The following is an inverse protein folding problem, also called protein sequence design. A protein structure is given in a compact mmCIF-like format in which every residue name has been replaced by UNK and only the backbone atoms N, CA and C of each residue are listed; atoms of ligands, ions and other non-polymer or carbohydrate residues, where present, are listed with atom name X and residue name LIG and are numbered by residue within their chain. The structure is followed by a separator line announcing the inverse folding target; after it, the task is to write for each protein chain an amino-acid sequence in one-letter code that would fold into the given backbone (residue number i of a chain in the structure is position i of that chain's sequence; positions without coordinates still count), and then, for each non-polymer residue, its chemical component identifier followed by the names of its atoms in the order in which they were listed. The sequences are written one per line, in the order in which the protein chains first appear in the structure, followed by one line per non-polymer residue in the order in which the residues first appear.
data_IF_597293994236
#
_entry.id   IF_597293994236
#
_cell.length_a   1.000
_cell.length_b   1.000
_cell.length_c   1.000
_cell.angle_alpha   90.00
_cell.angle_beta   90.00
_cell.angle_gamma   90.00
#
_symmetry.space_group_name_H-M   'P 1'
#
loop_
_entity.id
_entity.type
_entity.pdbx_description
1 polymer ?
#
# COMPACT_ATOMS: atom_id res chain seq x y z
N UNK A 1 51.87 -3.30 31.36
CA UNK A 1 52.79 -4.17 31.45
C UNK A 1 51.70 -4.40 32.80
N UNK A 2 51.05 -5.30 33.17
CA UNK A 2 49.58 -6.03 34.10
C UNK A 2 48.78 -4.74 34.73
N UNK A 3 47.65 -4.83 34.55
CA UNK A 3 46.83 -4.31 35.62
C UNK A 3 45.70 -5.70 35.80
N UNK A 4 45.85 -6.56 36.70
CA UNK A 4 44.34 -7.37 37.10
C UNK A 4 43.85 -6.68 38.17
N UNK A 5 42.28 -6.88 37.98
CA UNK A 5 41.91 -7.47 39.17
C UNK A 5 40.14 -7.91 38.52
N UNK A 6 39.94 -9.67 39.00
CA UNK A 6 38.92 -9.94 38.56
C UNK A 6 37.54 -9.42 39.66
N UNK A 7 36.76 -9.19 39.82
CA UNK A 7 35.36 -9.16 40.26
C UNK A 7 34.39 -9.81 39.81
N UNK A 8 33.96 -10.89 40.40
CA UNK A 8 32.87 -11.84 40.01
C UNK A 8 31.56 -11.58 40.62
N UNK A 9 30.30 -11.02 40.63
CA UNK A 9 29.13 -10.71 41.66
C UNK A 9 27.67 -9.94 40.19
N UNK A 10 27.25 -10.51 40.41
CA UNK A 10 26.14 -11.58 40.54
C UNK A 10 25.16 -11.09 39.85
N UNK A 11 23.85 -12.06 39.21
CA UNK A 11 22.61 -11.38 38.08
C UNK A 11 21.64 -10.99 38.72
N UNK A 12 21.16 -9.96 37.77
CA UNK A 12 19.92 -9.39 37.74
C UNK A 12 19.56 -9.62 36.36
N UNK A 13 18.27 -9.98 36.21
CA UNK A 13 17.74 -10.67 34.60
C UNK A 13 17.43 -9.38 33.88
N UNK A 14 18.03 -9.39 32.89
CA UNK A 14 17.60 -8.06 31.50
C UNK A 14 16.28 -8.81 31.33
N UNK A 15 15.22 -8.26 31.85
CA UNK A 15 14.12 -8.04 31.33
C UNK A 15 13.61 -7.77 29.93
N UNK A 16 13.99 -8.34 28.67
CA UNK A 16 14.12 -8.05 27.17
C UNK A 16 12.58 -7.62 27.48
N UNK A 17 11.80 -5.99 27.96
CA UNK A 17 10.39 -6.07 27.39
C UNK A 17 11.06 -4.62 27.17
N UNK A 18 11.26 -4.37 26.33
CA UNK A 18 11.77 -2.59 26.32
C UNK A 18 11.88 -2.19 24.79
N UNK A 19 12.05 -2.97 24.23
CA UNK A 19 12.52 -2.48 22.19
C UNK A 19 11.75 -3.24 21.52
N UNK A 20 10.07 -2.75 21.88
CA UNK A 20 9.31 -2.06 20.82
C UNK A 20 9.64 -0.60 19.70
N UNK A 21 10.53 -0.15 19.40
CA UNK A 21 10.67 0.68 18.81
C UNK A 21 9.19 1.67 18.28
N UNK A 22 8.91 2.73 18.83
CA UNK A 22 7.54 3.32 18.76
C UNK A 22 7.33 3.49 17.30
N UNK A 23 6.15 2.85 16.37
CA UNK A 23 5.95 2.93 14.97
C UNK A 23 5.90 4.21 14.86
N UNK A 24 7.27 4.85 14.26
CA UNK A 24 7.67 6.20 13.78
C UNK A 24 6.49 6.47 12.87
N UNK A 25 5.55 7.42 13.68
CA UNK A 25 4.73 7.96 12.77
C UNK A 25 5.15 9.14 11.53
N UNK A 26 5.36 8.46 10.82
CA UNK A 26 6.10 9.66 9.67
C UNK A 26 5.10 10.89 9.37
N UNK A 27 6.05 12.21 9.82
CA UNK A 27 4.95 13.24 9.88
C UNK A 27 4.33 13.38 8.34
N UNK A 28 2.83 13.69 8.83
CA UNK A 28 1.85 13.44 8.02
C UNK A 28 1.47 13.91 6.59
N UNK A 29 2.18 13.61 5.42
CA UNK A 29 2.23 13.81 4.20
C UNK A 29 1.46 14.77 3.34
N UNK A 30 2.10 15.11 2.93
CA UNK A 30 1.03 15.92 1.34
C UNK A 30 1.23 15.12 0.37
N UNK A 31 0.22 13.79 0.75
CA UNK A 31 0.74 12.79 -0.24
C UNK A 31 0.02 13.93 -1.34
N UNK A 32 0.21 13.19 -3.03
CA UNK A 32 -0.85 13.79 -4.10
C UNK A 32 -1.04 13.08 -4.68
N UNK A 33 -2.72 13.28 -5.13
CA UNK A 33 -3.27 12.44 -5.85
C UNK A 33 -3.99 12.81 -7.04
N UNK A 34 -4.08 12.01 -7.81
CA UNK A 34 -4.00 12.55 -9.40
C UNK A 34 -5.36 11.43 -9.34
N UNK A 35 -6.07 12.56 -10.08
CA UNK A 35 -7.60 11.70 -10.89
C UNK A 35 -7.79 11.72 -12.08
N UNK A 36 -7.20 10.42 -12.91
CA UNK A 36 -6.88 10.64 -14.23
C UNK A 36 -7.94 9.49 -14.90
N UNK A 37 -9.01 10.50 -16.04
CA UNK A 37 -9.74 9.04 -17.11
C UNK A 37 -8.96 8.16 -17.64
N UNK A 38 -9.35 6.85 -17.62
CA UNK A 38 -8.72 6.21 -18.79
C UNK A 38 -8.91 6.74 -20.37
N UNK A 39 -9.84 7.51 -20.61
CA UNK A 39 -9.79 7.79 -22.05
C UNK A 39 -8.96 9.05 -22.06
N UNK A 40 -8.12 9.53 -21.00
CA UNK A 40 -6.84 10.14 -20.95
C UNK A 40 -5.84 9.79 -21.24
N UNK A 41 -5.79 8.62 -21.27
CA UNK A 41 -4.31 7.42 -21.36
C UNK A 41 -4.97 6.61 -22.71
N UNK A 42 -5.45 6.67 -22.78
CA UNK A 42 -6.22 6.09 -24.27
C UNK A 42 -7.45 6.04 -24.76
N UNK A 43 -8.10 7.28 -25.88
CA UNK A 43 -8.89 7.61 -26.25
C UNK A 43 -9.78 6.87 -27.05
N UNK A 44 -9.54 5.13 -27.00
CA UNK A 44 -10.11 4.15 -27.54
C UNK A 44 -11.14 3.84 -26.47
N UNK A 45 -10.84 3.98 -25.23
CA UNK A 45 -11.62 3.81 -24.07
C UNK A 45 -12.96 4.49 -24.34
N UNK A 46 -13.91 4.08 -24.48
CA UNK A 46 -15.61 4.79 -24.39
C UNK A 46 -16.20 4.35 -23.05
N UNK A 47 -16.06 2.96 -22.58
CA UNK A 47 -16.93 2.84 -21.49
C UNK A 47 -15.81 2.01 -20.07
N UNK A 48 -16.36 2.46 -18.55
CA UNK A 48 -15.65 2.38 -17.89
C UNK A 48 -14.53 3.28 -17.54
N UNK A 49 -14.85 4.40 -17.90
CA UNK A 49 -14.36 5.84 -18.03
C UNK A 49 -14.44 6.65 -16.80
N UNK A 50 -14.75 6.21 -15.37
CA UNK A 50 -14.73 7.12 -14.63
C UNK A 50 -13.63 7.06 -14.01
N UNK A 51 -13.32 7.84 -13.12
CA UNK A 51 -11.39 8.55 -12.64
C UNK A 51 -11.11 7.35 -11.65
N UNK A 52 -9.44 6.68 -12.45
CA UNK A 52 -8.37 6.87 -11.66
C UNK A 52 -7.63 7.11 -10.56
N UNK A 53 -7.08 6.38 -9.87
CA UNK A 53 -6.33 7.03 -8.50
C UNK A 53 -5.22 6.47 -8.96
N UNK A 54 -4.16 7.79 -8.88
CA UNK A 54 -2.89 7.54 -8.39
C UNK A 54 -2.55 8.59 -7.07
N UNK A 55 -2.02 7.66 -6.39
CA UNK A 55 -1.50 7.99 -4.92
C UNK A 55 0.16 8.01 -4.93
N UNK A 56 0.65 9.18 -4.67
CA UNK A 56 1.96 9.01 -4.45
C UNK A 56 2.11 9.70 -2.87
N UNK A 57 2.89 9.21 -1.77
CA UNK A 57 3.33 9.36 -0.50
C UNK A 57 4.26 10.40 -0.28
N UNK A 58 4.45 11.03 0.87
CA UNK A 58 5.53 12.26 0.75
C UNK A 58 7.43 11.50 0.42
N UNK A 59 7.41 10.53 0.65
CA UNK A 59 8.43 9.99 1.49
C UNK A 59 8.65 8.87 0.31
N UNK A 60 7.75 8.93 -0.69
CA UNK A 60 8.19 7.30 -1.75
C UNK A 60 9.83 7.43 -2.51
N UNK A 61 10.37 6.67 -2.12
CA UNK A 61 11.43 6.85 -3.05
C UNK A 61 11.46 6.31 -4.65
N UNK A 62 12.12 7.10 -5.87
CA UNK A 62 11.83 6.55 -7.13
C UNK A 62 11.60 5.13 -7.41
N UNK A 63 12.67 4.13 -6.79
CA UNK A 63 12.70 2.81 -6.43
C UNK A 63 11.40 2.03 -6.08
N UNK A 64 9.96 3.09 -5.26
CA UNK A 64 9.62 2.45 -4.57
C UNK A 64 8.46 1.82 -5.28
N UNK A 65 8.06 0.36 -5.11
CA UNK A 65 7.77 -0.34 -5.45
C UNK A 65 5.79 -0.16 -5.85
N UNK A 66 5.12 -0.14 -6.93
CA UNK A 66 4.24 -0.09 -7.22
C UNK A 66 3.07 -0.94 -7.06
N UNK A 67 1.81 -0.62 -5.76
CA UNK A 67 0.78 -1.29 -5.86
C UNK A 67 -0.18 -0.70 -6.44
N UNK A 68 -1.08 -2.18 -7.27
CA UNK A 68 -2.20 -1.18 -8.42
C UNK A 68 -3.37 -2.28 -7.03
N UNK A 69 -4.27 -1.93 -7.62
CA UNK A 69 -5.59 -1.88 -6.38
C UNK A 69 -6.77 -2.13 -7.67
N UNK A 70 -6.71 -3.44 -7.79
CA UNK A 70 -8.33 -3.46 -9.05
C UNK A 70 -9.34 -3.89 -7.85
N UNK A 71 -10.65 -3.16 -7.76
CA UNK A 71 -11.84 -2.94 -7.43
C UNK A 71 -12.60 -4.86 -7.70
N UNK A 72 -13.64 -4.81 -6.72
CA UNK A 72 -14.55 -6.26 -7.34
C UNK A 72 -15.35 -5.27 -8.41
N UNK A 73 -16.23 -6.40 -8.87
CA UNK A 73 -17.21 -6.18 -10.22
C UNK A 73 -17.87 -4.65 -9.18
N UNK A 74 -18.48 -4.02 -10.31
CA UNK A 74 -18.83 -2.64 -9.70
C UNK A 74 -18.42 -1.57 -8.79
N UNK A 75 -16.72 -1.90 -8.37
CA UNK A 75 -16.17 -1.10 -7.72
C UNK A 75 -15.74 0.17 -8.28
N UNK A 76 -15.32 1.51 -7.58
CA UNK A 76 -14.44 2.04 -8.09
C UNK A 76 -13.30 2.59 -7.03
N UNK A 77 -12.36 2.97 -8.08
CA UNK A 77 -10.67 3.39 -7.14
C UNK A 77 -11.72 4.66 -6.14
N UNK A 78 -12.58 5.25 -6.46
CA UNK A 78 -12.53 6.51 -5.32
C UNK A 78 -13.54 6.07 -4.18
N UNK A 79 -13.72 4.77 -4.40
CA UNK A 79 -14.85 4.17 -2.94
C UNK A 79 -13.48 3.41 -1.92
N UNK A 80 -12.21 3.18 -2.51
CA UNK A 80 -11.60 2.79 -1.52
C UNK A 80 -10.37 3.64 -1.18
N UNK A 81 -10.36 4.67 -1.66
CA UNK A 81 -9.71 6.09 -1.03
C UNK A 81 -8.83 5.64 0.48
N UNK A 82 -9.65 5.17 1.65
CA UNK A 82 -9.09 4.65 2.41
C UNK A 82 -7.93 3.84 2.66
N UNK A 83 -8.10 2.82 1.63
CA UNK A 83 -7.07 1.72 1.76
C UNK A 83 -6.08 2.22 0.93
N UNK A 84 -5.94 2.89 -0.13
CA UNK A 84 -5.12 3.27 -1.09
C UNK A 84 -4.01 4.31 -0.09
N UNK A 85 -4.64 5.33 0.78
CA UNK A 85 -3.83 5.79 1.34
C UNK A 85 -2.89 5.04 2.39
N UNK A 86 -3.48 3.74 3.14
CA UNK A 86 -2.82 3.14 3.83
C UNK A 86 -1.78 2.20 2.96
N UNK A 87 -2.36 1.99 2.31
CA UNK A 87 -1.12 1.02 1.35
C UNK A 87 0.25 1.95 0.91
N UNK A 88 -0.32 3.63 0.54
CA UNK A 88 0.94 4.62 -0.04
C UNK A 88 1.14 5.34 1.40
N UNK A 89 1.09 4.94 2.42
CA UNK A 89 1.92 5.59 4.04
C UNK A 89 2.39 3.97 4.18
N UNK A 90 2.35 2.99 3.62
CA UNK A 90 3.53 2.21 3.98
C UNK A 90 4.64 2.13 2.69
N UNK A 91 4.63 2.99 1.88
CA UNK A 91 5.99 3.70 1.26
C UNK A 91 5.78 2.86 -0.27
N UNK A 92 4.36 2.49 -0.78
CA UNK A 92 4.22 2.52 -2.11
C UNK A 92 3.64 3.23 -2.86
N UNK A 93 4.13 3.13 -4.21
CA UNK A 93 3.53 3.90 -5.03
C UNK A 93 2.26 3.16 -5.26
N UNK A 94 0.90 4.02 -5.54
CA UNK A 94 -0.69 3.50 -5.71
C UNK A 94 -1.13 4.05 -7.14
N UNK A 95 -1.62 3.18 -7.53
CA UNK A 95 -2.85 3.07 -8.36
C UNK A 95 -3.50 2.34 -7.80
N UNK A 96 -5.24 2.98 -8.11
CA UNK A 96 -6.40 2.28 -8.23
C UNK A 96 -7.13 2.42 -9.31
N UNK A 97 -7.52 1.65 -9.83
CA UNK A 97 -7.97 1.38 -11.38
C UNK A 97 -9.07 0.72 -11.40
N UNK A 98 -9.77 1.57 -12.43
CA UNK A 98 -11.13 0.84 -12.49
C UNK A 98 -11.00 0.64 -14.22
N UNK A 99 -11.56 -0.50 -14.48
CA UNK A 99 -11.19 -1.92 -15.48
C UNK A 99 -12.66 -2.35 -15.74
N UNK A 100 -12.53 -2.78 -17.15
CA UNK A 100 -14.01 -3.73 -17.56
C UNK A 100 -14.29 -4.89 -16.57
N UNK A 101 -14.90 -4.67 -15.28
CA UNK A 101 -15.63 -5.99 -14.56
C UNK A 101 -16.65 -6.93 -14.72
N UNK A 102 -17.24 -6.15 -15.83
CA UNK A 102 -18.69 -6.53 -16.24
C UNK A 102 -18.48 -7.52 -17.27
N UNK A 103 -19.24 -9.04 -17.45
CA UNK A 103 -20.06 -9.58 -16.32
C UNK A 103 -18.91 -9.69 -15.17
N UNK A 104 -19.51 -10.21 -13.93
CA UNK A 104 -18.60 -10.77 -13.03
C UNK A 104 -17.90 -12.21 -12.98
N UNK A 105 -16.46 -12.07 -12.59
CA UNK A 105 -16.10 -13.50 -13.29
C UNK A 105 -16.95 -14.42 -12.49
N UNK A 106 -17.16 -14.92 -10.98
CA UNK A 106 -18.32 -15.37 -10.82
C UNK A 106 -19.81 -15.83 -11.53
N UNK A 107 -19.82 -15.00 -12.88
CA UNK A 107 -21.14 -15.01 -13.56
C UNK A 107 -20.91 -16.16 -14.74
N UNK A 108 -19.68 -15.54 -14.61
CA UNK A 108 -19.14 -16.61 -16.11
C UNK A 108 -18.18 -17.65 -15.94
N UNK A 109 -17.84 -17.74 -14.05
CA UNK A 109 -16.99 -19.17 -13.60
C UNK A 109 -17.43 -19.43 -12.93
N UNK A 110 -18.99 -19.86 -12.90
CA UNK A 110 -19.87 -20.15 -11.52
C UNK A 110 -19.37 -21.30 -10.46
N UNK A 111 -17.81 -22.65 -11.20
CA UNK A 111 -17.85 -23.54 -9.76
C UNK A 111 -16.53 -23.23 -9.68
N UNK A 112 -15.53 -22.38 -10.33
CA UNK A 112 -13.83 -22.16 -10.49
C UNK A 112 -13.28 -20.86 -10.91
N UNK A 113 -13.36 -20.03 -10.18
CA UNK A 113 -12.54 -18.65 -11.37
C UNK A 113 -11.55 -18.91 -10.98
N UNK A 114 -10.77 -19.50 -10.90
CA UNK A 114 -9.04 -19.89 -11.42
C UNK A 114 -8.65 -20.91 -12.08
N UNK A 115 -9.42 -21.69 -12.55
CA UNK A 115 -9.45 -23.39 -13.56
C UNK A 115 -9.38 -22.80 -15.10
#
# INVERSE_FOLDING_TARGET
MALGARAFALGIGVSLCGLFPPAASAPAGIETVYSVLPSQADPAVAQFNDPNVVIIGKNVTEGAQLAVFLPGTGGRPMNVMPLLRVIAGQGYRVIGLEYDDEPAVVQVCPRDPDL
#
